data_IF_121014859485
#
_entry.id   IF_121014859485
#
_cell.length_a   1.000
_cell.length_b   1.000
_cell.length_c   1.000
_cell.angle_alpha   90.00
_cell.angle_beta   90.00
_cell.angle_gamma   90.00
#
_symmetry.space_group_name_H-M   'P 1'
#
loop_
_entity.id
_entity.type
_entity.pdbx_description
1 polymer ?
#
# COMPACT_ATOMS: atom_id res chain seq x y z
N UNK A 1 24.24 8.90 -12.90
CA UNK A 1 23.30 8.32 -13.61
C UNK A 1 22.81 7.16 -12.84
N UNK A 2 21.57 7.76 -12.79
CA UNK A 2 20.76 6.43 -11.68
C UNK A 2 20.71 5.30 -12.20
N UNK A 3 21.00 4.26 -11.26
CA UNK A 3 20.37 2.78 -11.61
C UNK A 3 19.37 2.92 -12.14
N UNK A 4 18.68 1.99 -12.74
CA UNK A 4 17.67 1.50 -13.85
C UNK A 4 16.61 1.51 -12.83
N UNK A 5 15.21 1.45 -12.60
CA UNK A 5 14.50 0.87 -11.34
C UNK A 5 14.06 0.01 -11.83
N UNK A 6 15.08 -1.10 -10.75
CA UNK A 6 14.02 -2.74 -10.71
C UNK A 6 13.54 -2.72 -9.21
N UNK A 7 12.90 -4.05 -9.01
CA UNK A 7 12.24 -4.77 -8.26
C UNK A 7 13.57 -4.52 -7.29
N UNK A 8 14.49 -4.99 -7.35
CA UNK A 8 15.59 -5.27 -6.80
C UNK A 8 16.13 -3.87 -5.65
N UNK A 9 15.78 -2.52 -6.29
CA UNK A 9 16.67 -1.62 -5.93
C UNK A 9 15.23 -1.43 -4.90
N UNK A 10 13.95 -1.32 -5.15
CA UNK A 10 12.90 -1.05 -4.31
C UNK A 10 13.31 -1.58 -3.26
N UNK A 11 13.77 -3.21 -3.42
CA UNK A 11 14.00 -3.99 -1.88
C UNK A 11 15.39 -3.24 -1.37
N UNK A 12 15.98 -2.96 -2.16
CA UNK A 12 17.01 -2.09 -1.46
C UNK A 12 17.07 -0.82 -0.65
N UNK A 13 16.00 0.10 -1.00
CA UNK A 13 15.92 1.15 -0.68
C UNK A 13 14.96 0.72 0.52
N UNK A 14 14.22 -0.12 0.86
CA UNK A 14 13.22 -0.58 1.60
C UNK A 14 14.23 -1.03 3.11
N UNK A 15 15.01 -1.80 2.67
CA UNK A 15 16.44 -2.06 3.49
C UNK A 15 16.91 -1.42 4.62
N UNK A 16 17.16 -0.45 3.70
CA UNK A 16 17.62 0.69 4.45
C UNK A 16 17.08 1.37 5.30
N UNK A 17 15.84 1.67 5.74
CA UNK A 17 14.78 1.76 7.16
C UNK A 17 15.13 1.10 8.43
N UNK A 18 16.15 -0.27 8.26
CA UNK A 18 16.63 -0.89 9.26
C UNK A 18 17.51 -0.18 10.51
N UNK A 19 18.79 0.37 9.66
CA UNK A 19 19.00 1.91 10.13
C UNK A 19 19.71 3.33 9.50
N UNK A 20 20.38 4.11 10.25
CA UNK A 20 20.56 5.00 9.74
C UNK A 20 18.90 6.49 10.13
N UNK A 21 19.20 7.78 9.04
CA UNK A 21 17.96 8.81 9.41
C UNK A 21 17.46 8.51 8.70
N UNK A 22 16.09 8.78 9.55
CA UNK A 22 14.64 8.22 8.89
C UNK A 22 14.23 9.20 7.49
N UNK A 23 14.62 10.75 7.29
CA UNK A 23 14.36 11.42 6.52
C UNK A 23 15.75 11.11 5.25
N UNK A 24 16.11 10.86 5.62
CA UNK A 24 17.43 10.35 4.45
C UNK A 24 17.39 8.83 3.99
N UNK A 25 16.95 7.93 4.31
CA UNK A 25 15.99 6.75 3.80
C UNK A 25 14.85 6.84 3.11
N UNK A 26 13.84 7.46 3.50
CA UNK A 26 12.55 7.98 2.80
C UNK A 26 12.76 8.76 1.63
N UNK A 27 13.77 10.11 1.77
CA UNK A 27 14.36 10.65 0.52
C UNK A 27 14.69 9.55 -0.58
N UNK A 28 15.86 8.43 0.03
CA UNK A 28 16.27 7.63 -0.97
C UNK A 28 15.33 6.63 -1.47
N UNK A 29 14.49 5.85 -0.83
CA UNK A 29 12.76 5.64 -1.24
C UNK A 29 12.21 6.15 -2.53
N UNK A 30 11.80 7.27 -2.43
CA UNK A 30 11.34 8.11 -3.32
C UNK A 30 12.07 8.74 -4.56
N UNK A 31 13.40 8.70 -4.61
CA UNK A 31 14.26 8.87 -5.25
C UNK A 31 14.31 7.49 -6.34
N UNK A 32 14.67 6.64 -5.33
CA UNK A 32 14.36 5.14 -6.49
C UNK A 32 13.13 4.99 -6.83
N UNK A 33 12.12 5.33 -6.35
CA UNK A 33 10.87 5.54 -7.33
C UNK A 33 11.01 6.32 -8.42
N UNK A 34 11.80 7.39 -8.60
CA UNK A 34 12.27 8.03 -9.68
C UNK A 34 11.28 9.34 -9.53
N UNK A 35 10.73 10.22 -8.12
CA UNK A 35 10.15 11.27 -7.78
C UNK A 35 11.81 12.12 -7.85
N UNK A 36 11.67 13.42 -8.14
CA UNK A 36 12.03 14.41 -8.18
C UNK A 36 12.42 15.39 -6.63
N UNK A 37 13.25 15.55 -5.79
CA UNK A 37 13.24 15.26 -4.26
C UNK A 37 13.98 16.78 -4.36
N UNK A 38 14.36 17.40 -5.10
CA UNK A 38 15.27 18.63 -5.05
C UNK A 38 15.03 19.51 -4.06
N UNK A 39 13.94 20.21 -4.01
CA UNK A 39 12.82 21.15 -3.16
C UNK A 39 12.73 20.29 -1.86
N UNK A 40 13.39 20.34 -1.07
CA UNK A 40 13.44 20.11 0.11
C UNK A 40 13.69 21.16 1.51
N UNK A 41 12.64 21.25 2.61
CA UNK A 41 12.46 21.85 3.58
C UNK A 41 12.42 21.17 4.67
N UNK A 42 13.25 20.66 5.63
CA UNK A 42 13.46 19.96 6.50
C UNK A 42 13.21 20.59 7.86
N UNK A 43 12.78 19.78 9.00
CA UNK A 43 12.73 20.51 10.20
C UNK A 43 14.43 20.34 11.19
N UNK A 44 14.79 21.45 11.28
CA UNK A 44 15.82 21.83 11.99
C UNK A 44 16.25 20.00 13.56
N UNK A 45 15.42 19.77 13.65
CA UNK A 45 14.76 19.01 14.94
C UNK A 45 13.29 18.44 14.84
N UNK A 46 13.59 17.07 14.15
CA UNK A 46 12.05 16.54 13.37
C UNK A 46 11.33 16.02 14.38
N UNK A 47 10.78 16.83 15.42
CA UNK A 47 9.57 16.52 16.52
C UNK A 47 8.24 17.65 16.20
N UNK A 48 7.21 16.60 16.84
CA UNK A 48 6.15 17.28 16.66
C UNK A 48 6.34 19.01 17.41
N UNK A 49 7.29 19.46 17.90
CA UNK A 49 6.86 21.26 18.52
C UNK A 49 7.46 21.94 17.44
N UNK A 50 8.63 21.07 16.74
CA UNK A 50 8.65 22.07 15.70
C UNK A 50 8.09 21.58 14.56
N UNK A 51 7.22 21.31 14.23
CA UNK A 51 6.07 20.76 13.02
C UNK A 51 5.23 21.92 13.51
N UNK A 52 4.20 21.84 15.11
CA UNK A 52 3.38 22.73 14.85
C UNK A 52 3.83 23.82 15.05
N UNK A 53 5.26 24.39 15.54
CA UNK A 53 5.46 25.86 15.11
C UNK A 53 5.76 26.58 13.57
N UNK A 54 6.82 25.82 12.67
CA UNK A 54 6.34 25.92 11.02
C UNK A 54 4.97 25.75 10.80
N UNK A 55 3.71 24.95 10.72
CA UNK A 55 2.73 24.31 9.77
C UNK A 55 1.28 24.96 10.95
N UNK A 56 1.39 24.47 11.81
CA UNK A 56 -0.50 24.60 12.45
C UNK A 56 -0.28 26.35 13.13
N UNK A 57 -0.56 26.84 11.92
CA UNK A 57 -0.84 28.40 12.19
C UNK A 57 -2.49 28.67 12.65
N UNK A 58 -3.09 27.86 12.77
CA UNK A 58 -4.85 27.87 12.81
C UNK A 58 -4.85 26.31 13.65
N UNK A 59 -4.99 26.90 15.11
CA UNK A 59 -4.82 25.50 15.67
C UNK A 59 -6.41 24.78 15.56
N UNK A 60 -7.72 25.93 15.30
CA UNK A 60 -8.79 25.41 15.09
C UNK A 60 -8.96 23.88 13.63
N UNK A 61 -7.66 24.36 12.71
CA UNK A 61 -7.96 23.37 11.52
C UNK A 61 -7.52 21.55 12.44
N UNK A 62 -6.73 21.91 13.11
CA UNK A 62 -5.99 20.54 13.38
C UNK A 62 -6.13 20.49 14.68
N UNK A 63 -6.55 18.94 15.14
CA UNK A 63 -6.80 18.49 16.31
C UNK A 63 -5.93 17.66 16.46
N UNK A 64 -5.19 18.12 17.68
CA UNK A 64 -3.95 16.83 18.65
C UNK A 64 -4.18 15.58 18.81
N UNK A 65 -5.62 15.93 19.64
CA UNK A 65 -5.81 14.10 20.24
C UNK A 65 -6.23 13.39 18.88
N UNK A 66 -6.81 13.45 17.70
CA UNK A 66 -7.42 12.91 16.68
C UNK A 66 -5.87 12.42 16.28
N UNK A 67 -4.94 13.63 15.11
CA UNK A 67 -4.22 13.46 14.93
C UNK A 67 -2.84 12.18 16.43
N UNK A 68 -3.25 12.11 17.16
CA UNK A 68 -2.43 11.45 17.80
C UNK A 68 -1.00 11.77 18.20
N UNK A 69 -0.98 13.06 18.65
CA UNK A 69 0.79 13.49 18.32
C UNK A 69 1.37 13.31 19.05
N UNK A 70 0.97 12.54 20.46
CA UNK A 70 1.56 12.35 21.86
C UNK A 70 2.48 10.57 21.19
N UNK A 71 1.89 10.13 20.11
CA UNK A 71 2.74 8.99 19.79
C UNK A 71 3.46 9.26 18.73
N UNK A 72 3.75 10.30 18.01
CA UNK A 72 4.84 10.66 16.94
C UNK A 72 6.17 10.60 17.81
N UNK A 73 7.15 9.62 17.57
CA UNK A 73 8.86 9.83 17.84
C UNK A 73 9.59 10.89 16.92
N UNK A 74 8.65 11.02 15.71
CA UNK A 74 9.14 11.37 14.59
C UNK A 74 8.52 12.12 13.49
N UNK A 75 8.72 13.78 13.03
CA UNK A 75 8.03 14.11 11.84
C UNK A 75 9.16 14.57 11.03
N UNK A 76 9.17 14.85 10.08
CA UNK A 76 9.57 15.37 8.73
C UNK A 76 9.41 15.46 7.39
N UNK A 77 9.29 17.06 7.29
CA UNK A 77 8.71 17.35 5.60
C UNK A 77 9.92 16.92 4.98
N UNK A 78 9.56 15.69 4.01
CA UNK A 78 10.85 15.82 3.21
C UNK A 78 11.00 16.28 1.43
N UNK A 79 9.80 16.64 1.06
CA UNK A 79 9.97 17.37 -0.04
C UNK A 79 8.99 17.84 -0.41
N UNK A 80 8.49 18.92 -1.60
CA UNK A 80 7.37 19.05 -2.25
C UNK A 80 7.93 19.11 -3.63
N UNK A 81 6.55 18.02 -4.28
CA UNK A 81 6.84 18.18 -5.81
C UNK A 81 5.64 19.48 -6.40
N UNK A 82 6.33 19.88 -7.11
CA UNK A 82 5.44 20.68 -7.95
C UNK A 82 5.44 20.66 -9.38
N UNK A 83 4.72 21.90 -10.07
CA UNK A 83 5.11 21.50 -11.50
C UNK A 83 6.38 21.57 -12.25
N UNK A 84 7.36 22.63 -11.27
CA UNK A 84 8.58 22.76 -11.84
C UNK A 84 9.10 21.71 -11.60
N UNK A 85 8.81 20.56 -11.09
CA UNK A 85 9.70 19.58 -10.40
C UNK A 85 9.07 18.30 -11.27
N UNK A 86 8.00 18.51 -11.41
CA UNK A 86 7.14 18.00 -12.60
C UNK A 86 7.79 17.49 -14.14
N UNK A 87 7.68 18.74 -14.40
CA UNK A 87 8.08 19.52 -15.67
C UNK A 87 9.10 19.22 -16.17
N UNK A 88 10.49 18.73 -15.52
CA UNK A 88 11.87 18.42 -15.95
C UNK A 88 11.94 17.02 -16.01
N UNK A 89 10.87 16.21 -15.64
CA UNK A 89 10.44 15.09 -16.08
C UNK A 89 9.74 14.70 -17.21
N UNK A 90 8.96 15.37 -17.61
CA UNK A 90 7.79 14.58 -18.76
C UNK A 90 8.62 15.83 -19.54
N UNK A 91 8.71 15.39 -20.97
CA UNK A 91 8.69 15.70 -21.97
C UNK A 91 7.64 16.80 -22.46
N UNK A 92 8.71 17.89 -22.84
CA UNK A 92 8.07 19.39 -22.97
C UNK A 92 7.16 19.21 -24.26
N UNK A 93 6.09 18.83 -25.10
CA UNK A 93 4.96 18.77 -25.97
C UNK A 93 3.82 19.17 -25.26
N UNK A 94 3.20 19.16 -24.26
CA UNK A 94 1.70 20.02 -24.30
C UNK A 94 2.26 21.66 -23.34
N UNK A 95 2.07 22.21 -24.51
CA UNK A 95 1.84 23.88 -23.41
C UNK A 95 0.57 24.24 -23.91
N UNK A 96 -0.15 23.52 -24.23
CA UNK A 96 -1.33 23.96 -25.12
C UNK A 96 -2.47 24.52 -23.90
N UNK A 97 -2.83 23.62 -22.42
CA UNK A 97 -3.84 24.28 -22.01
C UNK A 97 -3.19 24.13 -20.58
N UNK A 98 -3.80 25.32 -20.51
CA UNK A 98 -4.14 26.35 -19.08
C UNK A 98 -5.39 25.88 -18.12
N UNK A 99 -4.59 24.29 -17.24
CA UNK A 99 -5.26 23.81 -16.06
C UNK A 99 -5.18 25.33 -15.14
N UNK A 100 -6.67 25.31 -14.73
CA UNK A 100 -7.06 25.91 -14.00
C UNK A 100 -7.42 25.09 -12.15
N UNK A 101 -7.04 24.41 -11.91
CA UNK A 101 -6.91 23.37 -11.05
C UNK A 101 -6.01 23.82 -9.92
N UNK A 102 -6.58 23.80 -8.60
CA UNK A 102 -5.79 24.42 -7.30
C UNK A 102 -5.00 23.91 -6.88
N UNK A 103 -4.64 22.55 -7.73
CA UNK A 103 -3.55 21.72 -7.18
C UNK A 103 -2.51 21.79 -7.53
N UNK A 104 -1.20 22.48 -6.73
CA UNK A 104 -0.11 23.07 -7.92
C UNK A 104 1.18 22.35 -7.42
N UNK A 105 0.87 21.44 -6.00
CA UNK A 105 1.94 20.81 -5.75
C UNK A 105 1.42 19.60 -5.20
N UNK A 106 2.23 18.87 -4.26
CA UNK A 106 2.11 17.83 -3.50
C UNK A 106 3.28 17.89 -2.39
N UNK A 107 3.10 17.40 -1.13
CA UNK A 107 3.75 17.63 0.43
C UNK A 107 3.83 16.45 0.51
N UNK A 108 5.12 15.52 1.11
CA UNK A 108 5.50 14.50 1.30
C UNK A 108 6.05 14.53 2.99
N UNK A 109 5.52 14.39 3.87
CA UNK A 109 5.94 13.58 4.66
C UNK A 109 6.56 12.49 5.40
N UNK A 110 7.54 12.21 6.52
CA UNK A 110 7.56 11.14 7.23
C UNK A 110 6.84 11.15 8.87
N UNK A 111 6.33 10.01 8.94
CA UNK A 111 6.12 10.46 10.65
C UNK A 111 6.78 8.67 11.12
N UNK A 112 7.12 8.88 11.93
CA UNK A 112 7.72 7.85 12.88
C UNK A 112 6.49 7.13 14.21
N UNK A 113 5.80 6.57 14.32
CA UNK A 113 4.98 5.82 15.36
C UNK A 113 4.95 4.62 16.08
N UNK A 114 4.83 4.51 17.34
CA UNK A 114 5.12 3.29 17.94
C UNK A 114 4.72 1.54 17.01
N UNK A 115 5.16 0.48 17.74
CA UNK A 115 4.57 -0.37 16.63
C UNK A 115 3.28 -0.71 16.37
N UNK A 116 3.13 -1.83 15.61
CA UNK A 116 1.72 -1.65 15.45
C UNK A 116 0.17 -0.42 15.40
N UNK A 117 0.15 0.41 14.59
CA UNK A 117 -1.05 1.15 14.69
C UNK A 117 -1.78 0.64 13.71
N UNK A 118 -3.33 1.26 14.30
CA UNK A 118 -4.54 0.44 13.69
C UNK A 118 -4.76 1.43 12.60
N UNK A 119 -5.29 0.99 11.66
CA UNK A 119 -5.86 1.54 10.54
C UNK A 119 -6.72 3.14 10.63
N UNK A 120 -6.95 3.28 11.38
CA UNK A 120 -8.16 4.09 11.89
C UNK A 120 -7.06 5.40 12.91
N UNK A 121 -6.46 4.88 13.37
CA UNK A 121 -5.20 6.02 13.62
C UNK A 121 -4.29 6.77 12.22
N UNK A 122 -4.11 5.86 11.85
CA UNK A 122 -3.32 6.51 10.60
C UNK A 122 -4.19 6.88 9.42
N UNK A 123 -5.11 6.59 9.32
CA UNK A 123 -6.26 7.32 8.59
C UNK A 123 -6.52 8.79 9.14
N UNK A 124 -6.45 9.02 10.68
CA UNK A 124 -6.42 9.83 11.30
C UNK A 124 -5.61 11.13 11.10
N UNK A 125 -4.80 10.33 11.36
CA UNK A 125 -2.84 11.11 11.35
C UNK A 125 -3.62 11.54 9.86
N UNK A 126 -3.51 11.07 9.37
CA UNK A 126 -3.33 11.67 7.46
C UNK A 126 -4.42 12.52 7.00
N UNK A 127 -5.60 12.30 7.83
CA UNK A 127 -6.69 13.47 7.59
C UNK A 127 -6.20 14.68 8.12
N UNK A 128 -5.55 15.00 9.45
CA UNK A 128 -5.91 16.32 10.36
C UNK A 128 -4.14 16.62 9.46
N UNK A 129 -3.55 16.05 9.16
CA UNK A 129 -1.62 16.74 8.69
C UNK A 129 -2.83 17.19 7.29
N UNK A 130 -3.08 16.43 6.26
CA UNK A 130 -4.24 16.70 5.19
C UNK A 130 -5.21 18.71 5.54
N UNK A 131 -5.50 19.02 6.41
CA UNK A 131 -6.19 19.87 6.81
C UNK A 131 -5.30 21.05 6.99
N UNK A 132 -4.28 21.07 7.42
CA UNK A 132 -3.32 21.89 7.29
C UNK A 132 -3.12 22.55 6.29
N UNK A 133 -3.25 22.08 5.18
CA UNK A 133 -2.82 22.65 3.99
C UNK A 133 -3.38 22.47 2.82
N UNK A 134 -3.63 23.68 1.90
CA UNK A 134 -4.20 23.13 0.43
C UNK A 134 -4.04 22.32 -0.22
N UNK A 135 -2.90 21.83 -0.39
CA UNK A 135 -2.34 21.09 -1.39
C UNK A 135 -2.22 19.58 -0.85
N UNK A 136 -2.45 18.65 -1.47
CA UNK A 136 -2.99 17.08 -0.76
C UNK A 136 -1.55 16.57 -0.45
N UNK A 137 -1.19 15.90 0.84
CA UNK A 137 -0.39 15.67 1.50
C UNK A 137 -0.14 13.77 1.36
N UNK A 138 1.21 13.41 1.62
CA UNK A 138 1.71 12.39 1.21
C UNK A 138 2.14 11.59 2.55
N UNK A 139 1.66 10.82 3.40
CA UNK A 139 2.73 10.47 4.12
C UNK A 139 3.55 8.57 4.32
N UNK A 140 4.29 9.06 4.78
CA UNK A 140 4.97 7.69 4.77
C UNK A 140 5.45 7.92 6.01
N UNK A 141 5.08 6.67 6.96
CA UNK A 141 4.61 6.20 8.25
C UNK A 141 5.79 4.96 8.49
N UNK A 142 6.29 5.09 9.63
CA UNK A 142 7.13 3.87 10.01
C UNK A 142 6.85 3.30 11.22
N UNK A 143 6.66 2.08 11.62
CA UNK A 143 6.63 1.77 12.45
C UNK A 143 6.84 0.00 13.11
N UNK A 144 8.09 0.49 14.06
CA UNK A 144 8.73 -0.77 14.20
C UNK A 144 9.27 -1.34 12.98
N UNK A 145 9.35 -2.30 12.74
CA UNK A 145 10.22 -2.83 11.40
C UNK A 145 9.37 -2.52 10.00
N UNK A 146 8.21 -1.90 10.36
CA UNK A 146 7.43 -1.72 8.75
C UNK A 146 7.11 0.07 8.42
N UNK A 147 7.09 0.13 7.31
CA UNK A 147 6.26 1.16 6.89
C UNK A 147 4.75 0.97 6.02
N UNK A 148 4.07 2.18 6.27
CA UNK A 148 3.31 2.39 5.69
C UNK A 148 3.03 3.33 4.85
N UNK A 149 2.77 3.33 3.53
CA UNK A 149 1.90 4.59 2.34
C UNK A 149 1.05 5.38 2.38
N UNK A 150 0.85 6.60 2.78
CA UNK A 150 -0.87 6.80 2.68
C UNK A 150 -1.14 8.07 1.79
N UNK A 151 -1.96 7.81 0.98
CA UNK A 151 -2.61 8.88 0.24
C UNK A 151 -4.07 9.25 0.42
N UNK A 152 -4.72 10.76 0.30
CA UNK A 152 -5.09 11.01 0.56
C UNK A 152 -5.88 11.83 -1.11
N UNK A 153 -7.38 11.10 -1.17
CA UNK A 153 -7.94 11.65 -2.24
C UNK A 153 -8.67 13.26 -1.88
N UNK A 154 -8.51 14.10 -2.41
CA UNK A 154 -9.21 15.46 -2.20
C UNK A 154 -10.16 15.30 -3.53
N UNK A 155 -11.18 15.94 -3.09
CA UNK A 155 -12.59 16.43 -4.01
C UNK A 155 -12.52 18.24 -3.96
N UNK A 156 -12.80 18.55 -4.46
CA UNK A 156 -13.51 20.19 -4.59
C UNK A 156 -14.49 19.95 -4.41
N UNK A 157 -15.64 20.92 -3.36
CA UNK A 157 -16.75 20.70 -3.18
C UNK A 157 -17.47 20.88 -4.32
N UNK A 158 -18.80 20.74 -4.68
CA UNK A 158 -19.62 20.79 -5.99
C UNK A 158 -20.15 21.99 -5.40
N UNK A 159 -20.53 22.42 -4.22
CA UNK A 159 -21.37 23.84 -3.76
C UNK A 159 -20.22 24.63 -3.01
N UNK A 160 -19.55 24.67 -2.85
CA UNK A 160 -18.77 26.00 -2.27
C UNK A 160 -17.23 24.88 -2.59
N UNK A 161 -16.59 25.81 -3.57
CA UNK A 161 -15.80 26.05 -3.95
C UNK A 161 -14.07 26.20 -2.92
N UNK A 162 -14.87 26.67 -2.09
CA UNK A 162 -13.96 27.07 -0.63
C UNK A 162 -13.69 25.63 0.33
N UNK A 163 -14.38 25.30 -0.03
CA UNK A 163 -14.37 23.82 1.22
C UNK A 163 -13.61 22.34 -0.35
N UNK A 164 -12.41 21.84 0.67
CA UNK A 164 -12.19 20.82 -0.37
C UNK A 164 -12.90 19.55 1.32
N UNK A 165 -13.34 18.80 0.35
CA UNK A 165 -14.32 17.69 1.03
C UNK A 165 -12.74 16.58 0.78
N UNK A 166 -12.36 16.45 2.30
CA UNK A 166 -11.43 15.20 2.43
C UNK A 166 -11.95 13.73 1.86
N UNK A 167 -12.15 12.93 0.82
CA UNK A 167 -12.72 12.28 0.58
C UNK A 167 -12.12 10.76 1.53
N UNK A 168 -11.85 9.76 0.86
CA UNK A 168 -10.91 8.52 1.16
C UNK A 168 -9.59 8.62 0.93
N UNK A 169 -9.16 8.10 2.22
CA UNK A 169 -7.68 7.52 2.71
C UNK A 169 -7.37 6.13 2.30
N UNK A 170 -6.12 5.80 1.29
CA UNK A 170 -5.67 4.94 0.98
C UNK A 170 -4.69 4.45 1.52
N UNK A 171 -4.20 3.51 2.05
CA UNK A 171 -3.26 3.00 2.61
C UNK A 171 -2.62 1.54 2.11
N UNK A 172 -1.16 2.19 1.79
CA UNK A 172 -0.25 0.46 1.71
C UNK A 172 0.10 0.04 3.27
N UNK A 173 -0.24 -0.82 3.73
CA UNK A 173 -0.14 -0.92 4.93
C UNK A 173 1.34 -2.08 5.19
N UNK A 174 1.47 -2.21 6.14
CA UNK A 174 2.32 -3.03 6.89
C UNK A 174 3.62 -3.69 5.90
N UNK A 175 4.28 -2.82 4.69
CA UNK A 175 5.28 -3.35 4.19
C UNK A 175 6.64 -3.54 5.14
N UNK A 176 6.85 -4.65 5.12
CA UNK A 176 8.16 -5.38 5.89
C UNK A 176 9.29 -4.46 5.50
N UNK A 177 10.21 -4.42 5.93
CA UNK A 177 11.35 -3.65 5.55
C UNK A 177 12.21 -4.33 5.40
N UNK A 178 12.48 -5.83 6.38
CA UNK A 178 13.30 -6.32 5.86
C UNK A 178 12.79 -7.74 4.95
N UNK A 179 11.29 -8.05 4.84
CA UNK A 179 11.47 -9.32 4.01
C UNK A 179 9.77 -8.43 3.48
N UNK A 180 10.12 -7.75 2.34
CA UNK A 180 8.78 -7.21 1.64
C UNK A 180 8.46 -7.83 1.21
N UNK A 181 6.75 -7.69 0.90
CA UNK A 181 6.24 -9.40 0.14
C UNK A 181 5.95 -8.67 -1.88
N UNK A 182 6.28 -9.09 -2.33
CA UNK A 182 5.98 -8.71 -3.47
C UNK A 182 5.03 -8.34 -4.00
N UNK A 183 3.86 -8.70 -3.61
CA UNK A 183 2.47 -7.31 -3.98
C UNK A 183 2.99 -5.94 -3.58
N UNK A 184 3.67 -5.89 -2.18
CA UNK A 184 4.08 -4.38 -1.79
C UNK A 184 5.01 -3.84 -2.66
N UNK A 185 6.13 -5.14 -3.16
CA UNK A 185 6.95 -4.52 -4.10
C UNK A 185 6.55 -4.00 -5.71
N UNK A 186 5.22 -4.81 -5.95
CA UNK A 186 4.65 -4.57 -7.37
C UNK A 186 4.25 -3.21 -7.44
N UNK A 187 3.13 -2.67 -6.02
CA UNK A 187 2.25 -1.76 -5.94
C UNK A 187 3.64 -0.84 -6.17
N UNK A 188 4.78 -0.44 -5.12
CA UNK A 188 5.73 0.30 -5.65
C UNK A 188 6.04 0.83 -6.64
N UNK A 189 6.46 -0.39 -7.77
CA UNK A 189 7.28 -0.13 -8.66
C UNK A 189 6.07 0.50 -9.30
N UNK A 190 4.75 0.29 -9.64
CA UNK A 190 3.29 0.83 -10.49
C UNK A 190 3.25 2.41 -10.14
N UNK A 191 3.56 2.88 -8.26
CA UNK A 191 3.66 4.02 -8.26
C UNK A 191 4.95 5.08 -8.47
N UNK A 192 5.79 4.05 -9.07
CA UNK A 192 7.20 4.80 -9.65
C UNK A 192 6.95 6.09 -10.86
N UNK A 193 7.42 7.17 -10.53
CA UNK A 193 7.41 8.33 -11.38
C UNK A 193 7.54 7.38 -13.05
N UNK A 194 8.74 7.48 -13.39
CA UNK A 194 8.62 6.87 -14.83
C UNK A 194 7.40 5.52 -15.76
N UNK A 195 6.81 4.81 -13.91
CA UNK A 195 6.22 3.71 -14.94
C UNK A 195 4.11 4.44 -15.25
N UNK A 196 4.21 5.22 -13.66
CA UNK A 196 2.91 6.31 -13.95
C UNK A 196 3.05 7.08 -15.40
N UNK A 197 4.24 7.62 -15.71
CA UNK A 197 4.37 8.56 -16.83
C UNK A 197 3.76 7.53 -18.20
N UNK A 198 4.49 6.10 -17.71
CA UNK A 198 4.58 5.29 -18.99
C UNK A 198 2.89 4.86 -19.32
N UNK A 199 2.19 4.63 -18.33
CA UNK A 199 0.58 3.76 -18.43
C UNK A 199 0.18 4.74 -18.46
N UNK A 200 -0.04 6.16 -18.06
CA UNK A 200 -1.18 7.01 -17.73
C UNK A 200 -0.71 8.12 -18.63
N UNK A 201 0.67 8.38 -19.25
CA UNK A 201 0.87 9.61 -19.81
C UNK A 201 0.67 11.02 -19.18
N UNK A 202 0.38 10.91 -18.08
CA UNK A 202 0.07 12.45 -17.21
C UNK A 202 1.07 13.35 -17.58
N UNK A 203 0.00 14.91 -17.67
CA UNK A 203 1.14 15.70 -18.26
C UNK A 203 0.79 17.23 -17.43
N UNK A 204 -0.13 16.94 -16.44
CA UNK A 204 0.21 17.61 -14.97
C UNK A 204 -0.73 17.44 -13.89
N UNK A 205 -0.82 18.27 -12.61
CA UNK A 205 -0.87 17.35 -11.46
C UNK A 205 -2.54 16.42 -11.00
N UNK A 206 -3.60 17.19 -11.54
CA UNK A 206 -4.78 16.70 -12.00
C UNK A 206 -4.29 15.11 -12.46
N UNK A 207 -3.76 14.89 -13.83
CA UNK A 207 -3.20 13.61 -14.14
C UNK A 207 -2.64 12.61 -13.38
N UNK A 208 -1.41 13.34 -12.86
CA UNK A 208 -0.77 12.60 -11.96
C UNK A 208 -1.68 12.16 -10.52
N UNK A 209 -2.59 12.95 -9.97
CA UNK A 209 -3.49 12.73 -8.72
C UNK A 209 -4.58 11.72 -9.66
N UNK A 210 -4.58 11.48 -10.61
CA UNK A 210 -5.41 10.15 -11.31
C UNK A 210 -4.84 9.03 -11.45
N UNK A 211 -3.65 9.57 -12.00
CA UNK A 211 -3.33 7.95 -11.75
C UNK A 211 -2.69 7.22 -10.97
N UNK A 212 -2.02 7.74 -10.07
CA UNK A 212 -1.83 7.57 -8.67
C UNK A 212 -3.85 6.65 -8.21
N UNK A 213 -4.84 7.33 -8.13
CA UNK A 213 -5.72 6.83 -7.65
C UNK A 213 -6.55 5.80 -8.49
N UNK A 214 -6.11 5.29 -9.87
CA UNK A 214 -6.44 4.50 -10.60
C UNK A 214 -5.25 3.36 -10.52
N UNK A 215 -4.07 3.73 -10.10
CA UNK A 215 -2.68 2.57 -9.68
C UNK A 215 -3.09 1.78 -8.55
N UNK A 216 -4.00 3.14 -7.44
CA UNK A 216 -4.45 2.08 -6.24
C UNK A 216 -5.76 2.33 -6.25
N UNK A 217 -6.36 2.10 -7.12
CA UNK A 217 -7.58 1.36 -6.66
C UNK A 217 -7.79 0.06 -6.87
N UNK A 218 -9.00 -0.02 -5.85
CA UNK A 218 -9.14 -1.72 -5.53
C UNK A 218 -9.50 -2.44 -6.48
N UNK A 219 -10.39 -1.99 -7.60
CA UNK A 219 -10.55 -2.40 -8.60
C UNK A 219 -9.50 -3.18 -9.40
N UNK A 220 -8.59 -2.70 -9.96
CA UNK A 220 -7.29 -2.38 -10.59
C UNK A 220 -6.07 -3.98 -9.28
N UNK A 221 -6.86 -3.99 -8.19
CA UNK A 221 -5.93 -4.67 -7.44
C UNK A 221 -6.65 -6.03 -8.03
N UNK A 222 -7.97 -6.27 -7.19
CA UNK A 222 -8.60 -7.40 -7.69
C UNK A 222 -8.64 -7.46 -8.72
N UNK A 223 -8.79 -6.89 -10.12
CA UNK A 223 -8.76 -7.58 -11.42
C UNK A 223 -6.84 -8.19 -11.09
N UNK A 224 -6.10 -8.15 -10.68
CA UNK A 224 -4.70 -8.58 -10.69
C UNK A 224 -4.86 -9.79 -10.00
N UNK A 225 -5.37 -9.75 -8.70
CA UNK A 225 -5.51 -11.05 -7.35
C UNK A 225 -6.22 -12.14 -8.25
N UNK A 226 -7.33 -11.78 -9.12
CA UNK A 226 -8.29 -12.72 -9.79
C UNK A 226 -7.52 -13.35 -11.23
N UNK A 227 -6.75 -12.81 -11.55
CA UNK A 227 -6.06 -12.61 -12.77
C UNK A 227 -4.59 -13.85 -12.42
N UNK A 228 -4.40 -13.53 -11.09
CA UNK A 228 -2.58 -14.01 -10.77
C UNK A 228 -3.63 -15.56 -10.18
N UNK A 229 -4.72 -15.69 -9.14
CA UNK A 229 -5.30 -16.64 -8.72
C UNK A 229 -6.19 -17.42 -10.10
N UNK A 230 -6.43 -16.92 -10.85
CA UNK A 230 -6.69 -18.11 -12.22
C UNK A 230 -5.10 -18.33 -12.65
N UNK A 231 -4.71 -17.71 -12.95
CA UNK A 231 -3.17 -18.66 -13.50
C UNK A 231 -2.85 -19.81 -13.04
N UNK A 232 -2.65 -19.69 -11.24
CA UNK A 232 -2.69 -20.31 -10.21
C UNK A 232 -3.41 -21.74 -10.53
N UNK A 233 -4.43 -21.34 -10.36
CA UNK A 233 -5.25 -22.39 -10.63
C UNK A 233 -5.20 -23.39 -12.17
N UNK A 234 -5.49 -22.42 -12.96
CA UNK A 234 -4.94 -23.23 -14.62
C UNK A 234 -3.46 -24.17 -14.48
N UNK A 235 -2.63 -23.82 -13.66
CA UNK A 235 -1.42 -24.44 -13.35
C UNK A 235 -1.56 -25.43 -12.32
N UNK A 236 -2.42 -25.59 -11.38
CA UNK A 236 -2.47 -26.14 -10.53
C UNK A 236 -3.52 -27.78 -10.99
N UNK A 237 -4.30 -27.22 -11.79
CA UNK A 237 -4.88 -28.41 -12.66
C UNK A 237 -4.57 -29.37 -13.69
N UNK A 238 -3.35 -28.97 -14.07
CA UNK A 238 -2.20 -29.34 -15.06
C UNK A 238 -1.38 -30.56 -13.85
N UNK A 239 -1.11 -30.72 -12.86
CA UNK A 239 -0.10 -30.86 -11.99
C UNK A 239 -0.74 -31.57 -11.12
N UNK A 240 -1.34 -31.37 -10.55
CA UNK A 240 -1.88 -31.91 -8.82
C UNK A 240 -3.08 -33.06 -9.63
N UNK A 241 -2.83 -34.15 -8.96
CA UNK A 241 -4.22 -35.47 -8.91
C UNK A 241 -4.63 -35.37 -7.58
N UNK A 242 -6.17 -36.03 -7.80
CA UNK A 242 -6.66 -36.37 -5.87
C UNK A 242 -7.27 -37.17 -6.22
N UNK A 243 -7.48 -37.60 -5.29
CA UNK A 243 -7.73 -39.19 -5.07
C UNK A 243 -9.13 -39.05 -5.25
N UNK A 244 -9.78 -39.71 -6.36
CA UNK A 244 -11.30 -39.77 -7.08
C UNK A 244 -11.92 -41.26 -6.06
N UNK A 245 -13.29 -40.96 -5.56
CA UNK A 245 -13.74 -42.02 -4.86
C UNK A 245 -14.27 -42.70 -6.19
N UNK A 246 -14.10 -44.24 -5.65
CA UNK A 246 -14.76 -45.57 -6.86
C UNK A 246 -16.13 -45.33 -7.29
N UNK A 247 -17.12 -44.70 -6.59
CA UNK A 247 -18.24 -44.78 -6.60
C UNK A 247 -18.35 -42.87 -7.58
N UNK A 248 -17.65 -42.18 -7.44
CA UNK A 248 -18.00 -40.85 -8.09
C UNK A 248 -17.95 -40.87 -9.96
N UNK A 249 -18.97 -41.24 -11.03
CA UNK A 249 -19.11 -41.47 -12.72
C UNK A 249 -18.59 -39.85 -12.84
N UNK A 250 -17.99 -38.96 -12.21
CA UNK A 250 -17.47 -37.91 -12.76
C UNK A 250 -15.99 -37.80 -13.48
N UNK A 251 -15.48 -37.45 -14.57
CA UNK A 251 -14.40 -37.44 -15.12
C UNK A 251 -13.56 -36.89 -14.14
N UNK A 252 -12.28 -37.19 -14.23
CA UNK A 252 -10.60 -37.18 -14.02
C UNK A 252 -10.63 -35.73 -13.95
N UNK A 253 -10.76 -35.05 -15.25
CA UNK A 253 -9.99 -34.02 -15.40
C UNK A 253 -11.38 -32.47 -14.78
N UNK A 254 -12.26 -32.83 -14.70
CA UNK A 254 -13.50 -32.05 -13.80
C UNK A 254 -13.39 -32.04 -12.37
N UNK A 255 -12.73 -33.96 -11.85
CA UNK A 255 -12.85 -33.61 -10.34
C UNK A 255 -11.79 -33.11 -10.03
N UNK A 256 -10.68 -33.30 -10.34
CA UNK A 256 -9.21 -32.53 -10.36
C UNK A 256 -9.56 -31.02 -10.11
N UNK A 257 -10.44 -30.50 -11.10
CA UNK A 257 -10.98 -28.80 -10.92
C UNK A 257 -11.42 -28.75 -10.17
N UNK A 258 -12.69 -29.10 -10.15
CA UNK A 258 -13.47 -28.98 -8.50
C UNK A 258 -12.68 -28.65 -7.38
N UNK A 259 -11.62 -29.81 -7.22
CA UNK A 259 -10.64 -30.27 -5.84
C UNK A 259 -10.02 -29.54 -5.48
N UNK A 260 -9.43 -28.58 -6.90
CA UNK A 260 -8.33 -27.46 -6.83
C UNK A 260 -9.01 -26.59 -6.32
N UNK A 261 -10.43 -25.82 -6.69
CA UNK A 261 -11.48 -24.49 -6.75
C UNK A 261 -11.63 -24.56 -4.92
N UNK A 262 -11.81 -26.16 -4.25
CA UNK A 262 -12.25 -26.39 -2.89
C UNK A 262 -11.08 -25.93 -2.17
N UNK A 263 -9.77 -26.45 -2.52
CA UNK A 263 -8.93 -26.20 -2.06
C UNK A 263 -8.25 -24.79 -2.28
N UNK A 264 -8.50 -24.03 -3.02
CA UNK A 264 -8.43 -22.52 -3.05
C UNK A 264 -9.67 -21.83 -1.88
N UNK A 265 -10.59 -22.04 -2.19
CA UNK A 265 -11.42 -21.66 -1.03
C UNK A 265 -11.44 -21.57 0.19
N UNK A 266 -10.94 -23.04 0.38
CA UNK A 266 -10.46 -24.06 2.17
C UNK A 266 -9.38 -22.56 2.38
N UNK A 267 -7.82 -22.70 1.69
CA UNK A 267 -6.91 -21.54 1.75
C UNK A 267 -6.93 -20.46 1.81
N UNK A 268 -8.21 -19.68 1.04
CA UNK A 268 -8.45 -17.72 1.19
C UNK A 268 -9.02 -17.95 2.92
N UNK A 269 -10.03 -18.77 2.95
CA UNK A 269 -10.77 -18.95 4.10
C UNK A 269 -9.97 -19.40 5.32
N UNK A 270 -9.30 -20.00 5.59
CA UNK A 270 -8.04 -20.05 6.73
C UNK A 270 -7.17 -18.84 6.79
N UNK A 271 -6.88 -18.14 5.91
CA UNK A 271 -5.94 -17.45 5.89
C UNK A 271 -6.78 -15.69 5.73
N UNK A 272 -8.12 -15.68 5.95
CA UNK A 272 -9.17 -14.76 6.06
C UNK A 272 -9.24 -14.84 7.45
N UNK A 273 -9.60 -15.90 8.10
CA UNK A 273 -9.83 -16.23 9.88
C UNK A 273 -8.27 -15.65 10.44
N UNK A 274 -7.43 -16.03 9.83
CA UNK A 274 -6.03 -15.74 10.27
C UNK A 274 -5.27 -14.64 11.03
N UNK A 275 -6.02 -13.39 9.49
CA UNK A 275 -5.92 -12.22 9.81
C UNK A 275 -6.92 -11.26 10.65
N UNK A 276 -7.91 -12.06 10.51
CA UNK A 276 -8.89 -11.13 11.54
C UNK A 276 -8.83 -11.35 12.50
N UNK A 277 -8.10 -10.81 13.04
CA UNK A 277 -7.77 -10.78 14.86
C UNK A 277 -8.83 -10.15 15.67
N UNK A 278 -9.41 -11.00 16.44
CA UNK A 278 -10.67 -10.09 17.33
C UNK A 278 -10.59 -8.79 17.84
N UNK A 279 -11.38 -7.78 17.80
CA UNK A 279 -11.07 -7.12 18.40
C UNK A 279 -11.08 -7.02 20.01
N UNK A 280 -11.82 -8.22 20.24
CA UNK A 280 -12.03 -8.25 21.88
C UNK A 280 -10.67 -9.58 22.04
N UNK A 281 -9.19 -9.31 22.68
CA UNK A 281 -8.38 -9.72 23.47
C UNK A 281 -8.69 -10.96 23.25
N UNK A 282 -9.25 -11.93 23.09
CA UNK A 282 -9.49 -13.30 22.87
C UNK A 282 -8.85 -14.11 21.71
N UNK A 283 -7.80 -14.23 21.76
CA UNK A 283 -6.76 -14.95 20.72
C UNK A 283 -7.69 -16.40 20.58
N UNK A 284 -8.01 -16.49 19.20
CA UNK A 284 -8.48 -18.19 18.65
C UNK A 284 -7.25 -18.71 18.46
N UNK A 285 -6.78 -19.51 19.70
CA UNK A 285 -5.65 -20.45 19.21
C UNK A 285 -6.01 -21.11 18.17
N UNK A 286 -6.05 -21.34 17.25
CA UNK A 286 -6.78 -22.39 16.30
C UNK A 286 -5.31 -23.86 16.26
N UNK A 287 -5.47 -24.94 17.21
CA UNK A 287 -4.48 -25.25 17.51
C UNK A 287 -4.68 -26.48 15.85
N UNK A 288 -3.22 -25.96 15.06
CA UNK A 288 -2.48 -26.83 14.32
C UNK A 288 -3.13 -28.17 14.15
N UNK A 289 -3.24 -29.47 15.21
CA UNK A 289 -3.18 -30.24 15.27
C UNK A 289 -4.93 -30.62 14.83
N UNK A 290 -5.78 -29.57 14.93
CA UNK A 290 -7.09 -29.82 13.95
C UNK A 290 -7.11 -29.64 12.33
N UNK A 291 -6.12 -28.53 11.94
CA UNK A 291 -5.28 -28.60 10.44
C UNK A 291 -5.29 -29.47 9.72
N UNK A 292 -4.59 -30.24 10.64
CA UNK A 292 -3.88 -31.18 10.49
C UNK A 292 -4.23 -32.93 10.12
N UNK A 293 -5.46 -33.13 10.76
CA UNK A 293 -6.38 -34.08 11.45
C UNK A 293 -7.27 -33.94 10.13
N UNK A 294 -7.62 -33.19 9.45
CA UNK A 294 -8.88 -33.15 8.81
C UNK A 294 -8.44 -32.79 7.82
N UNK A 295 -7.72 -31.32 7.14
CA UNK A 295 -7.51 -31.32 6.16
C UNK A 295 -6.29 -32.00 5.34
N UNK A 296 -5.33 -32.55 5.88
CA UNK A 296 -4.05 -33.06 5.04
C UNK A 296 -4.35 -34.51 5.10
N UNK A 297 -5.06 -35.55 5.52
CA UNK A 297 -5.17 -36.78 4.92
C UNK A 297 -5.12 -37.41 3.48
N UNK A 298 -5.94 -36.10 3.09
CA UNK A 298 -6.07 -36.12 1.34
C UNK A 298 -5.21 -35.69 0.05
N UNK A 299 -4.37 -34.82 0.86
CA UNK A 299 -3.40 -34.44 0.29
C UNK A 299 -2.22 -34.91 0.09
N UNK A 300 -1.23 -35.22 -0.29
CA UNK A 300 0.15 -35.82 -0.07
C UNK A 300 1.11 -34.41 0.05
N UNK A 301 1.73 -35.20 1.08
CA UNK A 301 2.80 -34.35 2.43
C UNK A 301 3.48 -33.12 1.62
N UNK A 302 4.20 -33.51 0.22
CA UNK A 302 5.02 -33.06 -0.35
C UNK A 302 5.33 -32.06 -1.03
N UNK A 303 3.94 -31.59 -1.52
CA UNK A 303 3.76 -30.55 -2.41
C UNK A 303 3.43 -29.40 -1.96
N UNK A 304 2.61 -29.34 -0.31
CA UNK A 304 2.38 -28.51 0.54
C UNK A 304 3.08 -27.63 0.59
N UNK A 305 4.22 -28.45 1.39
CA UNK A 305 5.24 -27.32 1.94
C UNK A 305 6.04 -26.62 0.81
N UNK A 306 6.28 -26.86 0.00
CA UNK A 306 6.89 -26.00 -1.31
C UNK A 306 5.99 -24.94 -1.57
N UNK A 307 5.00 -25.02 -1.24
CA UNK A 307 4.33 -23.48 -1.86
C UNK A 307 3.49 -22.71 -0.92
N UNK A 308 3.45 -22.82 0.10
CA UNK A 308 3.04 -22.20 1.41
C UNK A 308 3.37 -20.70 1.10
N UNK A 309 4.81 -20.67 1.43
CA UNK A 309 5.57 -19.50 1.02
C UNK A 309 5.46 -18.51 -0.02
N UNK A 310 4.50 -19.46 -1.22
CA UNK A 310 3.56 -18.18 -2.92
C UNK A 310 2.73 -17.86 -1.95
N UNK A 311 2.16 -18.61 -1.41
CA UNK A 311 0.76 -18.21 -0.92
C UNK A 311 0.23 -16.70 0.18
N UNK A 312 1.63 -17.05 0.85
CA UNK A 312 1.77 -15.71 1.28
C UNK A 312 1.77 -14.62 0.77
N UNK A 313 2.40 -14.83 -0.66
CA UNK A 313 2.55 -13.88 -1.29
C UNK A 313 1.33 -13.02 -1.98
N UNK A 314 -0.32 -13.33 -1.27
CA UNK A 314 -1.53 -12.97 -1.09
C UNK A 314 -1.47 -12.39 0.03
N UNK A 315 -0.97 -12.13 0.69
CA UNK A 315 -1.12 -11.65 2.09
C UNK A 315 -1.23 -9.68 2.32
N UNK A 316 -1.33 -9.25 0.96
CA UNK A 316 -1.25 -7.77 1.08
C UNK A 316 -2.81 -7.54 0.48
N UNK A 317 -3.21 -8.53 -1.09
CA UNK A 317 -4.14 -7.87 -1.88
C UNK A 317 -5.77 -8.42 -0.84
N UNK A 318 -4.83 -9.53 -0.34
CA UNK A 318 -6.87 -10.07 0.81
C UNK A 318 -7.15 -9.26 2.07
N UNK A 319 -5.78 -8.43 2.27
CA UNK A 319 -6.16 -7.81 3.60
C UNK A 319 -6.74 -6.27 3.18
N UNK A 320 -6.84 -6.07 1.69
CA UNK A 320 -7.33 -4.70 1.13
C UNK A 320 -8.78 -5.45 0.72
N UNK A 321 -9.44 -6.23 0.73
CA UNK A 321 -10.76 -6.58 0.38
C UNK A 321 -11.73 -7.06 1.27
N UNK A 322 -10.73 -7.50 2.39
CA UNK A 322 -11.28 -7.70 3.59
C UNK A 322 -11.82 -6.19 4.32
N UNK A 323 -11.76 -5.05 4.00
CA UNK A 323 -11.81 -3.70 4.31
C UNK A 323 -13.02 -2.76 4.02
N UNK A 324 -13.38 -3.57 2.68
CA UNK A 324 -14.52 -3.35 1.52
C UNK A 324 -15.94 -3.54 1.52
N UNK A 325 -15.57 -4.26 2.99
CA UNK A 325 -17.17 -4.47 3.51
C UNK A 325 -17.50 -4.40 4.53
N UNK A 326 -18.08 -2.72 5.08
CA UNK A 326 -18.77 -2.29 6.33
C UNK A 326 -18.59 -1.52 5.75
#
# INVERSE_FOLDING_TARGET
MSSPLTRHTIVSALQHFETGNLTQNALNLFETLGYNTDRRDHLTRPEYAEFREYFIRDRARFSEDRARVSDWLYVDLLFQLSLSEMKSQVPLFDTGRVDQTVMEAYLFFVIELPPAPNRSVLTQITREVNRLFPMPVMILFKHGSSLTLSIINRRLNKTDDSKDVLEKVTLIKDISIQKPHRAHIDILFDLSFPELQRVHKFTNFVTLHLAWQKTLSIQLLNERFYRDLFNWYLWAVRIVRFPKPDTEETDDKSHTAISVIRLLTRLIFIWFIKEKKPDSGKSFRFEYSAIRSEILPSVGFHIIYFKLDQIALFNPIITSLSTGIG
#
